data_IF_641491798307
#
_entry.id   IF_641491798307
#
_cell.length_a   1.000
_cell.length_b   1.000
_cell.length_c   1.000
_cell.angle_alpha   90.00
_cell.angle_beta   90.00
_cell.angle_gamma   90.00
#
_symmetry.space_group_name_H-M   'P 1'
#
loop_
_entity.id
_entity.type
_entity.pdbx_description
1 polymer ?
#
# COMPACT_ATOMS: atom_id res chain seq x y z
N UNK A 1 3.28 -7.80 -32.93
CA UNK A 1 4.24 -7.99 -31.51
C UNK A 1 2.86 -7.00 -30.59
N UNK A 2 2.11 -8.47 -30.04
CA UNK A 2 0.88 -7.68 -28.99
C UNK A 2 1.85 -6.99 -27.91
N UNK A 3 0.98 -5.71 -27.43
CA UNK A 3 1.46 -5.02 -26.28
C UNK A 3 0.83 -5.63 -25.24
N UNK A 4 1.19 -6.49 -24.40
CA UNK A 4 0.93 -6.97 -23.00
C UNK A 4 0.52 -5.56 -22.48
N UNK A 5 -0.29 -5.24 -22.23
CA UNK A 5 -1.55 -4.02 -21.43
C UNK A 5 -1.04 -3.89 -19.87
N UNK A 6 0.39 -3.19 -19.62
CA UNK A 6 0.55 -3.28 -17.96
C UNK A 6 -0.76 -3.38 -16.75
N UNK A 7 -1.93 -2.35 -17.35
CA UNK A 7 -3.06 -2.26 -16.92
C UNK A 7 -3.51 -3.88 -16.45
N UNK A 8 -3.12 -4.48 -17.26
CA UNK A 8 -4.01 -6.38 -17.19
C UNK A 8 -3.34 -7.13 -16.28
N UNK A 9 -1.69 -6.70 -16.63
CA UNK A 9 -0.75 -7.31 -15.12
C UNK A 9 -1.63 -7.27 -13.92
N UNK A 10 -1.16 -5.62 -13.40
CA UNK A 10 -1.88 -5.25 -12.01
C UNK A 10 -2.64 -6.07 -11.86
N UNK A 11 -4.05 -6.03 -12.51
CA UNK A 11 -5.10 -6.37 -11.92
C UNK A 11 -5.09 -7.77 -11.67
N UNK A 12 -3.92 -8.52 -12.49
CA UNK A 12 -4.49 -10.20 -12.80
C UNK A 12 -3.31 -10.61 -11.25
N UNK A 13 -2.59 -9.98 -11.32
CA UNK A 13 -1.40 -10.18 -10.10
C UNK A 13 -1.93 -9.89 -8.50
N UNK A 14 -3.32 -8.84 -8.58
CA UNK A 14 -3.82 -8.76 -7.48
C UNK A 14 -4.76 -9.28 -6.71
N UNK A 15 -5.42 -9.59 -8.36
CA UNK A 15 -6.57 -11.00 -8.06
C UNK A 15 -6.25 -11.94 -7.53
N UNK A 16 -4.91 -12.66 -7.76
CA UNK A 16 -3.90 -14.32 -7.83
C UNK A 16 -3.63 -14.24 -6.35
N UNK A 17 -3.20 -13.12 -5.72
CA UNK A 17 -2.70 -13.26 -4.29
C UNK A 17 -4.18 -13.14 -3.43
N UNK A 18 -5.26 -12.79 -3.87
CA UNK A 18 -6.43 -12.80 -2.88
C UNK A 18 -7.22 -14.04 -2.64
N UNK A 19 -6.14 -15.27 -4.02
CA UNK A 19 -6.99 -16.48 -4.18
C UNK A 19 -6.46 -17.51 -3.57
N UNK A 20 -5.08 -17.45 -3.56
CA UNK A 20 -4.08 -18.20 -3.28
C UNK A 20 -4.20 -18.08 -1.19
N UNK A 21 -4.61 -17.26 -0.34
CA UNK A 21 -4.40 -17.14 1.09
C UNK A 21 -5.30 -18.32 1.36
N UNK A 22 -6.58 -18.53 1.03
CA UNK A 22 -7.37 -19.29 2.11
C UNK A 22 -7.05 -20.63 2.36
N UNK A 23 -6.37 -21.37 1.98
CA UNK A 23 -6.23 -22.76 1.31
C UNK A 23 -5.28 -23.07 2.96
N UNK A 24 -4.50 -22.94 2.91
CA UNK A 24 -3.26 -22.79 4.56
C UNK A 24 -3.94 -22.77 5.72
N UNK A 25 -4.53 -21.24 5.82
CA UNK A 25 -5.31 -21.08 6.92
C UNK A 25 -6.06 -22.08 7.95
N UNK A 26 -6.66 -22.65 7.29
CA UNK A 26 -7.52 -24.13 8.19
C UNK A 26 -6.62 -24.95 9.13
N UNK A 27 -5.18 -25.13 8.85
CA UNK A 27 -4.32 -25.80 9.68
C UNK A 27 -3.88 -25.72 11.12
N UNK A 28 -4.05 -24.25 11.05
CA UNK A 28 -3.03 -23.49 12.64
C UNK A 28 -4.28 -23.12 13.68
N UNK A 29 -5.49 -23.05 13.31
CA UNK A 29 -6.24 -22.37 14.37
C UNK A 29 -6.73 -23.56 15.48
N UNK A 30 -5.88 -23.97 16.24
CA UNK A 30 -6.13 -25.04 17.41
C UNK A 30 -6.33 -23.96 18.98
N UNK A 31 -5.46 -23.04 18.67
CA UNK A 31 -5.41 -22.10 19.66
C UNK A 31 -6.97 -20.92 19.30
N UNK A 32 -7.74 -20.79 20.12
CA UNK A 32 -8.79 -20.47 20.73
C UNK A 32 -8.88 -18.48 20.23
N UNK A 33 -7.59 -17.78 20.12
CA UNK A 33 -7.32 -16.42 20.10
C UNK A 33 -7.97 -15.78 18.39
N UNK A 34 -8.19 -14.62 18.47
CA UNK A 34 -7.77 -14.12 17.59
C UNK A 34 -6.75 -13.72 17.05
N UNK A 35 -6.65 -13.98 15.61
CA UNK A 35 -5.34 -13.24 15.07
C UNK A 35 -4.99 -11.22 15.13
N UNK A 36 -4.29 -11.03 15.57
CA UNK A 36 -2.75 -11.62 14.96
C UNK A 36 -2.04 -12.33 15.88
N UNK A 37 -0.85 -13.20 15.89
CA UNK A 37 0.10 -13.96 17.25
C UNK A 37 1.29 -13.64 16.37
N UNK A 38 2.85 -13.81 17.35
CA UNK A 38 3.95 -13.79 16.61
C UNK A 38 3.85 -15.57 15.99
N UNK A 39 4.58 -15.04 14.90
CA UNK A 39 4.83 -16.12 13.56
C UNK A 39 3.70 -16.11 12.49
N UNK A 40 2.68 -15.34 13.03
CA UNK A 40 1.07 -15.20 11.98
C UNK A 40 1.61 -14.25 10.49
N UNK A 41 0.87 -14.33 9.45
CA UNK A 41 1.58 -14.15 8.07
C UNK A 41 -0.30 -13.35 7.84
N UNK A 42 0.05 -12.20 7.11
CA UNK A 42 -1.39 -11.82 6.72
C UNK A 42 -0.49 -11.14 5.33
N UNK A 43 -1.98 -11.37 4.43
CA UNK A 43 -1.73 -10.31 2.86
C UNK A 43 -2.97 -9.15 2.69
N UNK A 44 -2.54 -8.10 2.84
CA UNK A 44 -3.70 -6.81 1.97
C UNK A 44 -3.76 -6.25 1.48
N UNK A 45 -4.35 -6.13 0.39
CA UNK A 45 -5.27 -5.23 -0.69
C UNK A 45 -5.77 -4.35 -0.42
N UNK A 46 -5.59 -2.92 -0.77
CA UNK A 46 -5.90 -1.20 -0.55
C UNK A 46 -6.32 -0.75 -1.48
N UNK A 47 -7.40 -0.12 -1.21
CA UNK A 47 -7.55 1.14 -2.21
C UNK A 47 -7.78 2.35 -1.50
N UNK A 48 -7.56 3.66 -2.55
CA UNK A 48 -7.28 4.95 -1.58
C UNK A 48 -7.43 5.90 -2.68
N UNK A 49 -6.92 7.05 -2.55
CA UNK A 49 -6.79 8.25 -2.93
C UNK A 49 -5.95 8.83 -2.41
N UNK A 50 -4.43 9.12 -3.29
CA UNK A 50 -3.08 9.94 -2.88
C UNK A 50 -3.50 11.51 -3.17
N UNK A 51 -3.37 12.33 -2.18
CA UNK A 51 -3.09 13.60 -2.03
C UNK A 51 -1.97 14.30 -1.74
N UNK A 52 -1.27 15.01 -3.12
CA UNK A 52 -0.41 15.50 -3.44
C UNK A 52 -0.21 16.86 -1.97
N UNK A 53 0.73 16.22 -1.30
CA UNK A 53 1.19 18.05 -0.76
C UNK A 53 1.85 19.23 -1.66
N UNK A 54 2.04 18.99 -2.73
CA UNK A 54 2.54 20.32 -3.82
C UNK A 54 1.13 20.44 -4.76
N UNK A 55 1.25 21.98 -4.77
CA UNK A 55 0.87 23.30 -5.34
C UNK A 55 1.21 22.69 -6.72
N UNK A 56 -0.56 22.83 -7.47
CA UNK A 56 -0.30 22.42 -9.26
C UNK A 56 -0.66 21.08 -8.76
N UNK A 57 -0.60 19.72 -8.37
CA UNK A 57 -1.28 18.74 -8.36
C UNK A 57 -2.60 18.41 -7.57
N UNK A 58 -2.76 17.42 -8.42
CA UNK A 58 -4.40 17.07 -7.82
C UNK A 58 -4.50 14.95 -7.15
N UNK A 59 -5.56 15.36 -6.89
CA UNK A 59 -5.86 13.97 -5.58
C UNK A 59 -5.61 12.99 -6.97
N UNK A 60 -5.13 12.01 -6.91
CA UNK A 60 -5.39 10.80 -7.68
C UNK A 60 -6.12 9.29 -6.69
N UNK A 61 -6.11 8.20 -7.94
CA UNK A 61 -6.13 7.02 -7.30
C UNK A 61 -4.67 6.51 -7.19
N UNK A 62 -5.36 5.47 -6.22
CA UNK A 62 -3.96 4.26 -5.61
C UNK A 62 -4.52 3.19 -4.91
N UNK A 63 -3.76 2.10 -5.56
CA UNK A 63 -4.09 0.79 -4.98
C UNK A 63 -2.16 0.46 -4.75
N UNK A 64 -2.82 -0.47 -3.14
CA UNK A 64 -1.49 -0.86 -2.73
C UNK A 64 -1.74 -2.23 -1.95
N UNK A 65 -0.67 -3.75 -2.50
CA UNK A 65 -0.66 -4.65 -1.61
C UNK A 65 0.25 -5.06 -1.03
N UNK A 66 0.06 -5.77 0.22
CA UNK A 66 0.85 -5.56 1.43
C UNK A 66 1.41 -6.79 1.94
N UNK A 67 2.51 -7.33 2.03
CA UNK A 67 2.19 -8.63 3.08
C UNK A 67 3.06 -8.36 4.44
N UNK A 68 2.83 -8.83 5.50
CA UNK A 68 2.58 -9.08 6.55
C UNK A 68 3.33 -10.13 7.77
N UNK A 69 4.19 -9.45 8.85
CA UNK A 69 5.07 -10.69 9.28
C UNK A 69 4.97 -10.58 10.86
N UNK A 70 4.18 -11.10 11.57
CA UNK A 70 4.03 -10.63 13.23
C UNK A 70 5.37 -11.38 13.64
N UNK A 71 6.08 -10.44 14.17
CA UNK A 71 7.22 -10.54 14.97
C UNK A 71 6.89 -10.67 16.70
N UNK A 72 5.53 -10.22 16.92
CA UNK A 72 5.49 -10.46 18.12
C UNK A 72 3.27 -10.42 17.95
N UNK A 73 2.33 -10.34 18.34
CA UNK A 73 1.14 -10.16 18.53
C UNK A 73 0.72 -8.97 17.93
N UNK A 74 1.77 -7.42 18.75
CA UNK A 74 1.43 -6.41 18.21
C UNK A 74 2.59 -5.67 17.59
N UNK A 75 3.77 -6.30 16.88
CA UNK A 75 4.42 -5.84 16.16
C UNK A 75 4.52 -7.02 14.95
N UNK A 76 4.32 -6.06 13.94
CA UNK A 76 4.51 -6.55 12.52
C UNK A 76 5.82 -5.97 11.46
N UNK A 77 6.19 -6.57 10.22
CA UNK A 77 6.86 -6.15 9.22
C UNK A 77 6.17 -6.20 8.40
N UNK A 78 6.07 -5.33 7.78
CA UNK A 78 5.09 -5.26 6.41
C UNK A 78 6.48 -4.50 5.30
N UNK A 79 5.89 -5.34 4.04
CA UNK A 79 6.44 -5.03 2.89
C UNK A 79 5.49 -5.05 1.62
N UNK A 80 5.35 -3.66 0.87
CA UNK A 80 4.71 -3.40 0.43
C UNK A 80 4.66 -3.49 -1.25
N UNK A 81 4.05 -3.41 -1.65
CA UNK A 81 4.22 -2.74 -3.22
C UNK A 81 2.80 -1.42 -3.65
N UNK A 82 3.20 -0.51 -3.99
CA UNK A 82 1.81 -0.16 -4.21
C UNK A 82 1.72 1.38 -5.45
N UNK A 83 0.86 1.56 -6.06
CA UNK A 83 0.54 2.81 -7.36
C UNK A 83 -0.06 3.56 -7.22
N UNK A 84 0.34 4.81 -7.71
CA UNK A 84 -0.54 6.08 -7.60
C UNK A 84 -0.69 6.50 -8.99
N UNK A 85 -1.67 8.07 -9.51
CA UNK A 85 -1.50 8.22 -10.50
C UNK A 85 -2.23 9.82 -10.26
N UNK A 86 -1.68 10.67 -9.69
CA UNK A 86 -1.95 12.07 -9.32
C UNK A 86 -1.76 12.24 -10.59
N UNK A 87 -2.85 13.82 -10.79
CA UNK A 87 -3.07 14.41 -11.88
C UNK A 87 -1.82 16.11 -11.39
N UNK A 88 -0.97 16.24 -12.67
CA UNK A 88 0.11 17.72 -12.38
C UNK A 88 -0.87 18.80 -13.41
N UNK A 89 -1.31 19.79 -12.86
CA UNK A 89 -1.04 20.81 -13.78
C UNK A 89 -0.04 21.68 -14.34
N UNK A 90 0.31 21.09 -15.69
CA UNK A 90 1.97 21.49 -16.06
C UNK A 90 1.44 21.01 -17.41
N UNK A 91 2.17 22.39 -18.21
CA UNK A 91 2.24 22.48 -19.81
C UNK A 91 2.84 20.84 -20.15
N UNK A 92 2.35 19.74 -20.67
CA UNK A 92 2.74 18.77 -21.35
C UNK A 92 3.17 17.26 -20.19
N UNK A 93 2.30 17.56 -18.98
CA UNK A 93 2.55 16.54 -18.22
C UNK A 93 0.75 16.40 -17.46
N UNK A 94 -0.03 15.35 -18.03
CA UNK A 94 -1.21 15.49 -17.75
C UNK A 94 -1.08 14.55 -15.85
N UNK A 95 -0.28 13.97 -15.91
CA UNK A 95 -0.34 12.92 -14.25
C UNK A 95 1.07 12.69 -14.15
N UNK A 96 1.64 12.34 -12.95
CA UNK A 96 2.76 11.05 -13.02
C UNK A 96 2.39 10.08 -12.08
N UNK A 97 2.30 9.13 -12.65
CA UNK A 97 3.12 7.52 -12.53
C UNK A 97 3.76 7.79 -11.41
N UNK A 98 3.59 7.22 -9.55
CA UNK A 98 4.20 6.62 -9.18
C UNK A 98 4.17 5.45 -8.48
N UNK A 99 5.12 4.24 -8.97
CA UNK A 99 5.13 3.37 -8.43
C UNK A 99 6.00 3.17 -7.07
N UNK A 100 5.68 2.66 -6.01
CA UNK A 100 6.69 2.66 -4.60
C UNK A 100 6.35 0.91 -3.95
N UNK A 101 8.38 1.14 -3.80
CA UNK A 101 8.09 -0.44 -3.00
C UNK A 101 8.91 -0.19 -1.67
N UNK A 102 8.49 -0.81 -0.34
CA UNK A 102 8.55 -0.14 0.62
C UNK A 102 8.32 -1.59 1.91
N UNK A 103 9.32 -1.03 2.86
CA UNK A 103 9.22 -1.56 4.32
C UNK A 103 8.83 -0.55 5.41
N UNK A 104 7.86 -1.70 6.08
CA UNK A 104 7.46 -0.61 7.20
C UNK A 104 7.23 -1.47 8.51
N UNK A 105 7.84 -0.94 9.41
CA UNK A 105 7.61 -1.48 11.10
C UNK A 105 6.23 -0.67 11.61
N UNK A 106 4.95 -1.83 11.71
CA UNK A 106 4.33 -1.47 12.50
C UNK A 106 3.81 -2.40 13.84
N UNK A 107 3.18 -1.32 14.74
CA UNK A 107 2.63 -1.43 16.14
C UNK A 107 1.40 -1.58 16.43
N UNK A 108 0.62 -2.95 16.32
CA UNK A 108 -0.80 -2.62 16.85
C UNK A 108 -1.38 -3.31 18.33
N UNK A 109 -2.40 -2.04 18.77
CA UNK A 109 -3.07 -2.16 19.97
C UNK A 109 -3.90 -2.97 19.72
N UNK A 110 -4.06 -4.11 20.72
CA UNK A 110 -5.30 -5.57 20.81
C UNK A 110 -6.54 -4.47 21.83
N UNK A 111 -7.28 -4.89 20.57
CA UNK A 111 -8.84 -3.91 21.15
C UNK A 111 -9.79 -4.66 20.65
N UNK A 112 -10.17 -5.68 21.14
CA UNK A 112 -11.33 -6.74 20.78
C UNK A 112 -11.92 -6.84 19.70
N UNK A 113 -12.30 -6.10 18.51
CA UNK A 113 -13.24 -6.16 17.53
C UNK A 113 -11.94 -5.46 16.45
N UNK A 114 -11.97 -4.01 17.72
CA UNK A 114 -11.10 -3.15 16.71
C UNK A 114 -9.37 -3.25 17.11
N UNK A 115 -8.56 -3.34 16.03
CA UNK A 115 -7.42 -3.20 16.51
C UNK A 115 -6.99 -1.43 15.91
N UNK A 116 -6.50 -0.67 16.83
CA UNK A 116 -5.26 0.56 16.13
C UNK A 116 -4.01 0.08 16.02
N UNK A 117 -3.40 0.70 14.83
CA UNK A 117 -2.38 1.00 14.87
C UNK A 117 -1.52 2.03 14.35
N UNK A 118 -0.13 1.69 14.50
CA UNK A 118 0.68 3.13 13.43
C UNK A 118 1.90 2.29 13.25
N UNK A 119 2.71 3.11 12.19
CA UNK A 119 3.87 2.75 11.91
C UNK A 119 5.03 3.55 11.01
N UNK A 120 6.19 3.03 10.65
CA UNK A 120 6.81 4.04 10.10
C UNK A 120 8.03 3.05 9.03
N UNK A 121 8.16 3.51 8.46
CA UNK A 121 9.49 2.84 6.88
C UNK A 121 9.81 3.88 6.34
N UNK A 122 10.23 3.03 4.94
CA UNK A 122 11.21 3.57 4.20
C UNK A 122 10.47 2.64 2.83
N UNK A 123 10.89 3.18 1.67
CA UNK A 123 10.63 2.76 0.69
C UNK A 123 11.51 3.68 -0.87
N UNK A 124 11.20 2.69 -2.07
CA UNK A 124 11.60 3.41 -3.18
C UNK A 124 10.40 3.71 -3.99
N UNK A 125 10.79 5.15 -4.49
CA UNK A 125 9.46 5.36 -5.74
C UNK A 125 10.02 6.03 -7.05
N UNK A 126 9.25 5.08 -8.01
CA UNK A 126 9.54 4.85 -9.50
C UNK A 126 8.66 6.08 -9.85
N UNK A 127 9.08 7.30 -10.00
CA UNK A 127 8.40 8.47 -11.01
C UNK A 127 8.78 8.30 -12.50
N UNK A 128 7.10 8.72 -13.29
CA UNK A 128 7.20 8.58 -14.51
C UNK A 128 6.46 9.77 -14.84
N UNK A 129 6.75 10.68 -15.24
CA UNK A 129 5.89 11.67 -16.05
C UNK A 129 5.13 11.17 -16.69
N UNK A 130 3.90 11.57 -17.31
CA UNK A 130 2.85 10.69 -18.53
C UNK A 130 1.86 12.13 -19.03
N UNK A 131 1.86 12.51 -20.10
CA UNK A 131 1.33 13.15 -21.79
C UNK A 131 0.52 12.02 -22.21
N UNK A 132 -0.98 13.21 -22.44
CA UNK A 132 -2.01 11.90 -23.28
C UNK A 132 -1.89 10.28 -22.75
N UNK A 133 -1.43 10.37 -21.94
CA UNK A 133 -1.47 8.94 -21.50
C UNK A 133 -0.42 7.92 -21.93
N UNK A 134 0.73 8.39 -22.67
CA UNK A 134 1.98 8.03 -22.90
C UNK A 134 3.13 8.26 -21.59
N UNK A 135 4.01 7.81 -21.06
CA UNK A 135 5.30 8.21 -20.45
C UNK A 135 6.23 9.11 -21.57
N UNK A 136 5.57 10.27 -20.92
CA UNK A 136 7.06 11.28 -20.83
C UNK A 136 8.14 11.88 -20.31
N UNK A 137 9.41 12.25 -21.01
CA UNK A 137 10.74 12.02 -20.30
C UNK A 137 11.11 10.68 -19.80
N UNK A 138 12.67 11.03 -18.77
CA UNK A 138 12.83 9.84 -18.52
C UNK A 138 12.12 9.80 -16.39
N UNK A 139 12.46 8.35 -16.27
CA UNK A 139 11.59 7.92 -15.13
C UNK A 139 12.61 8.03 -13.98
N UNK A 140 12.64 8.49 -12.65
CA UNK A 140 13.45 8.70 -11.63
C UNK A 140 13.33 8.03 -10.47
N UNK A 141 13.96 7.44 -10.12
CA UNK A 141 13.82 6.60 -8.75
C UNK A 141 14.30 7.48 -7.53
N UNK A 142 13.45 7.55 -6.40
CA UNK A 142 13.63 8.39 -5.05
C UNK A 142 13.57 7.80 -4.13
N UNK A 143 14.24 7.69 -3.01
CA UNK A 143 14.06 7.15 -1.63
C UNK A 143 12.92 7.92 -1.10
N UNK A 144 12.17 7.34 -0.05
CA UNK A 144 11.22 8.06 0.61
C UNK A 144 11.36 7.34 1.93
N UNK A 145 10.63 8.26 3.00
CA UNK A 145 10.42 7.97 4.86
C UNK A 145 8.59 7.79 4.08
N UNK A 146 7.54 7.19 5.50
CA UNK A 146 6.47 7.00 5.32
C UNK A 146 6.10 6.69 7.30
N UNK A 147 5.53 7.80 7.43
CA UNK A 147 4.46 7.40 8.67
C UNK A 147 3.30 6.67 8.29
N UNK A 148 2.63 5.92 8.73
CA UNK A 148 0.92 5.75 8.88
C UNK A 148 0.63 4.97 9.63
N UNK A 149 -0.89 4.98 10.00
CA UNK A 149 -1.62 4.49 11.08
C UNK A 149 -3.11 4.63 10.26
N UNK A 150 -3.90 3.64 11.45
CA UNK A 150 -5.39 3.38 11.22
C UNK A 150 -5.86 2.73 11.93
N UNK A 151 -6.85 2.11 11.59
CA UNK A 151 -7.82 0.81 12.34
C UNK A 151 -7.99 -0.13 11.47
N UNK A 152 -8.12 -2.08 12.47
CA UNK A 152 -8.37 -2.72 11.82
C UNK A 152 -9.57 -3.01 12.43
N UNK A 153 -10.40 -3.61 11.74
CA UNK A 153 -12.04 -4.24 12.08
C UNK A 153 -12.46 -5.89 11.70
N UNK A 154 -11.75 -6.60 12.44
CA UNK A 154 -12.20 -8.23 12.42
C UNK A 154 -13.37 -8.85 12.18
N UNK A 155 -13.84 -8.78 10.90
CA UNK A 155 -14.88 -9.70 11.02
C UNK A 155 -14.77 -10.82 10.89
N UNK A 156 -13.81 -11.70 11.07
CA UNK A 156 -13.80 -13.01 11.87
C UNK A 156 -12.15 -13.46 12.24
N UNK A 157 -12.02 -14.48 12.18
CA UNK A 157 -10.89 -14.75 13.09
C UNK A 157 -9.34 -14.76 12.59
N UNK A 158 -9.64 -14.39 10.92
CA UNK A 158 -8.81 -14.64 9.66
C UNK A 158 -8.71 -13.68 8.78
N UNK A 159 -10.00 -12.64 8.82
CA UNK A 159 -10.68 -11.51 8.08
C UNK A 159 -10.60 -10.28 9.13
N UNK A 160 -9.92 -9.67 8.47
CA UNK A 160 -10.48 -7.95 8.61
C UNK A 160 -10.27 -6.70 7.80
N UNK A 161 -10.97 -5.99 7.96
CA UNK A 161 -11.72 -4.63 6.90
C UNK A 161 -10.76 -3.54 7.80
N UNK A 162 -9.77 -2.55 6.97
CA UNK A 162 -9.22 -1.70 7.51
C UNK A 162 -8.79 -0.75 6.95
N UNK A 163 -8.71 0.32 7.64
CA UNK A 163 -9.15 1.99 7.24
C UNK A 163 -7.31 2.62 7.57
N UNK A 164 -6.50 3.57 6.49
CA UNK A 164 -5.37 3.20 7.08
C UNK A 164 -5.06 5.40 6.37
N UNK A 165 -4.73 5.79 7.36
CA UNK A 165 -3.81 7.20 6.05
C UNK A 165 -2.00 6.94 6.72
N UNK A 166 -1.98 7.39 5.37
CA UNK A 166 -0.12 7.23 5.07
C UNK A 166 0.33 8.83 4.75
N UNK A 167 1.40 8.87 5.02
CA UNK A 167 2.05 10.12 4.65
C UNK A 167 3.29 9.63 3.99
N UNK A 168 3.70 10.02 2.89
CA UNK A 168 5.07 9.67 2.15
C UNK A 168 6.07 11.14 2.13
N UNK A 169 6.85 10.49 2.69
CA UNK A 169 8.16 12.42 2.44
C UNK A 169 8.88 11.51 1.65
N UNK A 170 8.75 11.98 0.37
CA UNK A 170 9.90 11.45 -0.76
C UNK A 170 11.01 12.64 -1.29
N UNK A 171 12.01 12.13 -1.31
CA UNK A 171 13.33 12.95 -1.91
C UNK A 171 12.53 14.19 -3.29
N UNK A 172 12.96 15.18 -3.69
CA UNK A 172 12.94 15.67 -4.79
C UNK A 172 12.82 15.43 -6.02
N UNK A 173 12.20 15.17 -6.75
CA UNK A 173 12.66 15.04 -8.12
C UNK A 173 12.59 16.02 -9.28
N UNK A 174 13.96 16.64 -10.12
CA UNK A 174 13.35 17.33 -10.40
C UNK A 174 12.61 19.35 -10.62
N UNK A 175 12.79 19.50 -9.41
CA UNK A 175 12.23 20.27 -8.40
C UNK A 175 10.52 20.13 -8.49
N UNK A 176 10.67 18.95 -8.44
CA UNK A 176 9.00 18.49 -7.81
C UNK A 176 9.16 17.51 -6.83
N UNK A 177 8.15 17.77 -6.41
CA UNK A 177 8.22 17.03 -4.57
C UNK A 177 7.00 16.13 -4.70
N UNK A 178 7.18 14.87 -4.70
CA UNK A 178 6.37 14.16 -4.96
C UNK A 178 5.32 13.53 -3.59
N UNK A 179 5.62 14.15 -2.44
CA UNK A 179 4.90 13.59 -1.04
C UNK A 179 3.67 13.79 -0.96
N UNK A 180 3.46 13.34 -0.48
CA UNK A 180 1.55 13.08 -0.26
C UNK A 180 1.36 12.14 0.99
N UNK A 181 -0.47 12.70 1.20
CA UNK A 181 -1.11 11.53 2.32
C UNK A 181 -1.57 10.89 1.22
N UNK A 182 -1.63 9.48 1.92
CA UNK A 182 -2.90 8.27 1.00
C UNK A 182 -4.15 8.28 2.34
N UNK A 183 -4.99 7.94 1.94
CA UNK A 183 -6.15 7.59 2.85
C UNK A 183 -6.42 6.44 1.96
N UNK A 184 -6.90 5.25 2.37
CA UNK A 184 -7.21 4.12 2.08
C UNK A 184 -8.07 3.20 3.00
N UNK A 185 -8.56 2.14 2.54
CA UNK A 185 -9.52 1.37 3.11
C UNK A 185 -8.98 -0.10 2.05
N UNK A 186 -8.83 -1.04 3.14
CA UNK A 186 -8.41 -2.03 2.36
C UNK A 186 -9.25 -3.87 2.95
N UNK A 187 -8.80 -4.98 2.59
CA UNK A 187 -9.01 -5.93 2.96
C UNK A 187 -7.71 -6.74 3.34
N UNK A 188 -7.66 -7.21 5.00
CA UNK A 188 -6.54 -8.34 5.17
C UNK A 188 -7.16 -9.68 5.71
N UNK A 189 -6.23 -10.45 5.20
CA UNK A 189 -6.17 -12.01 5.29
C UNK A 189 -5.19 -12.29 6.12
N UNK A 190 -5.83 -13.23 7.01
CA UNK A 190 -4.15 -13.79 8.14
C UNK A 190 -4.41 -15.17 8.33
N UNK A 191 -3.24 -15.37 7.92
CA UNK A 191 -2.54 -17.22 8.01
C UNK A 191 -1.67 -17.76 8.48
#
# INVERSE_FOLDING_TARGET
MTHLNIRSLALVCTLTMCIAAPAQAQRRSRDGGRAPHEGSSAVVGEVGLFLPTQDGMTTGPEVEGNYEYYLTARNSLRLGAGWANPKVDREHVDSTRQVRLGADVVHNWEGGAVHPFVGAGAGAYFLQPVDNGNSFGPSQTKPGARLLGGVEFFTSRTFAVKGEARYDKVMKANGYDPSGLTLSIGVKSYF
#
